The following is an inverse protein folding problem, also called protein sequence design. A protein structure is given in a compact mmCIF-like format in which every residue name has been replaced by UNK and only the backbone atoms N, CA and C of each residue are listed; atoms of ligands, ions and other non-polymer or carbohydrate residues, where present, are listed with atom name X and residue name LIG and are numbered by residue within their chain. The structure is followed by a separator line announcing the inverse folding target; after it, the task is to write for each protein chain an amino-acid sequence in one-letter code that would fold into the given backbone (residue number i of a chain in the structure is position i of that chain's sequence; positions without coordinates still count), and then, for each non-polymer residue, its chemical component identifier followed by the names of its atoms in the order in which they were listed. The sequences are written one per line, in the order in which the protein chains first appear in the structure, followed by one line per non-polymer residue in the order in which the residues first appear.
data_IF_918557828500
#
_entry.id   IF_918557828500
#
_cell.length_a   1.000
_cell.length_b   1.000
_cell.length_c   1.000
_cell.angle_alpha   90.00
_cell.angle_beta   90.00
_cell.angle_gamma   90.00
#
_symmetry.space_group_name_H-M   'P 1'
#
loop_
_entity.id
_entity.type
_entity.pdbx_description
1 polymer ?
#
# COMPACT_ATOMS: atom_id res chain seq x y z
N UNK A 1 -1.37 7.90 -13.77
CA UNK A 1 -1.90 6.64 -13.94
C UNK A 1 -2.00 6.76 -12.63
N UNK A 2 -3.14 5.74 -11.60
CA UNK A 2 -3.85 5.60 -10.30
C UNK A 2 -3.19 4.73 -10.03
N UNK A 3 -2.20 4.69 -8.88
CA UNK A 3 -1.85 3.45 -8.29
C UNK A 3 -2.45 3.18 -7.08
N UNK A 4 -2.56 1.94 -6.82
CA UNK A 4 -3.28 1.04 -5.95
C UNK A 4 -2.10 1.15 -4.99
N UNK A 5 -2.07 1.74 -2.96
CA UNK A 5 -1.15 1.29 -2.88
C UNK A 5 -1.55 0.92 -1.30
N UNK A 6 -1.22 -0.87 -1.29
CA UNK A 6 -1.86 -1.17 0.06
C UNK A 6 -0.81 -1.07 1.35
N UNK A 7 -1.84 -0.84 2.70
CA UNK A 7 -0.98 -0.92 3.92
C UNK A 7 -2.09 -1.25 4.91
N UNK A 8 -1.26 -1.23 5.59
CA UNK A 8 -2.31 -1.42 7.22
C UNK A 8 -2.74 0.20 7.89
N UNK A 9 -4.12 -0.21 8.64
CA UNK A 9 -4.55 0.73 9.71
C UNK A 9 -3.39 1.09 10.55
N UNK A 10 -2.12 -0.01 10.74
CA UNK A 10 -1.79 0.31 12.24
C UNK A 10 -0.88 1.92 12.20
N UNK A 11 -0.42 2.47 13.25
CA UNK A 11 -0.19 4.09 13.39
C UNK A 11 1.05 4.24 12.54
N UNK A 12 2.08 3.16 13.01
CA UNK A 12 3.39 3.17 11.83
C UNK A 12 3.17 3.38 10.71
N UNK A 13 2.17 2.67 9.85
CA UNK A 13 1.94 2.51 8.39
C UNK A 13 1.04 4.11 7.75
N UNK A 14 0.05 4.72 8.39
CA UNK A 14 -0.49 5.72 8.46
C UNK A 14 0.60 6.88 8.43
N UNK A 15 1.34 6.88 9.69
CA UNK A 15 2.20 7.92 9.95
C UNK A 15 3.15 7.98 8.46
N UNK A 16 4.10 6.59 7.88
CA UNK A 16 4.79 6.40 7.19
C UNK A 16 4.37 6.48 5.61
N UNK A 17 3.01 6.59 4.92
CA UNK A 17 2.45 6.66 3.81
C UNK A 17 1.38 8.07 4.07
N UNK A 18 1.48 8.99 5.09
CA UNK A 18 0.38 10.50 5.44
C UNK A 18 0.71 11.07 4.21
N UNK A 19 2.30 11.68 4.00
CA UNK A 19 2.38 12.45 3.11
C UNK A 19 2.35 12.05 1.78
N UNK A 20 2.21 10.83 1.04
CA UNK A 20 2.31 10.35 -0.10
C UNK A 20 0.59 10.45 -0.08
N UNK A 21 -0.46 9.74 0.58
CA UNK A 21 -1.38 9.63 0.82
C UNK A 21 -2.66 10.56 0.29
N UNK A 22 -2.06 11.86 1.15
CA UNK A 22 -2.47 13.06 0.84
C UNK A 22 -1.95 14.16 0.17
N UNK A 23 -1.21 13.80 -0.78
CA UNK A 23 -0.86 14.65 -1.85
C UNK A 23 0.66 15.43 -1.37
N UNK A 24 1.32 15.85 -0.11
CA UNK A 24 1.81 16.55 0.20
C UNK A 24 3.31 16.15 -0.43
N UNK A 25 3.54 15.04 -1.17
CA UNK A 25 4.70 15.11 -2.13
C UNK A 25 4.49 14.90 -3.17
N UNK A 26 5.10 14.98 -4.19
CA UNK A 26 5.15 15.00 -5.61
C UNK A 26 5.35 13.59 -6.21
N UNK A 27 4.47 12.80 -6.66
CA UNK A 27 4.45 11.57 -6.99
C UNK A 27 4.36 11.44 -8.95
N UNK A 28 5.37 12.15 -9.42
CA UNK A 28 5.19 12.40 -10.65
C UNK A 28 3.92 12.25 -11.53
N UNK A 29 3.42 11.85 -12.72
CA UNK A 29 2.55 12.33 -13.15
C UNK A 29 1.23 10.74 -12.44
N UNK A 30 1.53 10.67 -11.42
CA UNK A 30 0.67 9.71 -10.76
C UNK A 30 -0.31 9.77 -9.80
N UNK A 31 -1.43 9.63 -9.47
CA UNK A 31 -2.64 9.70 -8.44
C UNK A 31 -2.36 8.71 -7.55
N UNK A 32 -2.43 8.74 -6.11
CA UNK A 32 -2.33 7.23 -5.22
C UNK A 32 -3.99 7.56 -4.57
N UNK A 33 -4.36 5.85 -4.92
CA UNK A 33 -5.09 5.05 -4.17
C UNK A 33 -5.06 4.58 -3.07
N UNK A 34 -4.81 4.89 -1.87
CA UNK A 34 -4.64 3.81 -0.81
C UNK A 34 -5.97 2.81 -0.41
N UNK A 35 -5.57 1.38 0.05
CA UNK A 35 -5.93 0.03 0.18
C UNK A 35 -5.45 -0.10 1.43
N UNK A 36 -6.47 0.22 2.47
CA UNK A 36 -6.15 0.15 3.99
C UNK A 36 -6.97 -1.04 4.20
N UNK A 37 -5.87 -2.10 4.64
CA UNK A 37 -6.65 -3.53 4.77
C UNK A 37 -5.67 -4.15 5.92
N UNK A 38 -5.79 -5.39 6.64
CA UNK A 38 -4.89 -5.76 7.46
C UNK A 38 -3.58 -6.52 6.46
N UNK A 39 -2.96 -6.54 7.86
CA UNK A 39 -1.32 -7.09 6.64
C UNK A 39 -1.54 -8.77 5.73
N UNK A 40 -2.31 -9.47 6.77
CA UNK A 40 -2.37 -11.02 6.61
C UNK A 40 -3.95 -10.94 5.14
N UNK A 41 -4.43 -10.22 4.84
CA UNK A 41 -5.09 -9.75 3.68
C UNK A 41 -4.20 -9.08 2.59
N UNK A 42 -3.39 -8.29 3.48
CA UNK A 42 -2.44 -7.99 2.02
C UNK A 42 -1.51 -9.13 1.29
N UNK A 43 -0.97 -9.82 2.40
CA UNK A 43 -0.26 -10.86 2.40
C UNK A 43 -0.80 -11.92 1.29
N UNK A 44 -1.81 -11.75 1.32
CA UNK A 44 -2.71 -12.88 0.45
C UNK A 44 -3.05 -12.32 -1.18
N UNK A 45 -3.59 -10.54 -1.12
CA UNK A 45 -3.52 -9.77 -1.76
C UNK A 45 -2.29 -9.81 -3.15
N UNK A 46 -1.16 -9.74 -1.82
CA UNK A 46 0.53 -10.27 -3.13
C UNK A 46 0.72 -11.03 -3.45
N UNK A 47 0.04 -12.27 -3.30
CA UNK A 47 -0.15 -13.28 -4.24
C UNK A 47 -1.26 -13.32 -5.46
N UNK A 48 -2.01 -12.79 -5.28
CA UNK A 48 -3.04 -12.35 -6.30
C UNK A 48 -3.25 -11.86 -7.42
N UNK A 49 -2.54 -11.93 -8.90
CA UNK A 49 -1.99 -11.57 -9.90
C UNK A 49 -3.02 -9.78 -9.85
N UNK A 50 -2.38 -9.16 -9.93
CA UNK A 50 -3.00 -7.90 -10.60
C UNK A 50 -4.12 -6.98 -9.69
N UNK A 51 -3.74 -7.48 -8.31
CA UNK A 51 -4.60 -6.95 -6.84
C UNK A 51 -4.20 -5.86 -6.13
N UNK A 52 -2.97 -5.43 -7.06
CA UNK A 52 -2.60 -4.12 -5.82
C UNK A 52 -1.29 -3.80 -6.99
N UNK A 53 -0.81 -2.31 -7.15
CA UNK A 53 0.47 -1.57 -7.91
C UNK A 53 1.39 -1.81 -6.85
N UNK A 54 1.07 -1.87 -5.61
CA UNK A 54 2.33 -1.61 -4.90
C UNK A 54 1.04 -2.02 -3.16
N UNK A 55 2.26 -3.10 -2.79
CA UNK A 55 1.96 -3.49 -0.89
C UNK A 55 2.71 -3.57 0.12
N UNK A 56 2.12 -3.35 1.25
CA UNK A 56 2.98 -4.03 2.46
C UNK A 56 2.78 -5.29 2.38
N UNK A 57 3.99 -5.95 2.70
CA UNK A 57 4.20 -7.40 2.91
C UNK A 57 4.86 -7.75 4.53
N UNK A 58 4.06 -9.27 4.78
CA UNK A 58 5.24 -9.57 5.92
C UNK A 58 6.32 -10.21 5.19
N UNK A 59 7.45 -9.82 5.76
CA UNK A 59 8.80 -10.54 5.01
C UNK A 59 8.27 -12.13 4.68
N UNK A 60 8.32 -12.63 5.75
CA UNK A 60 7.50 -14.09 6.15
C UNK A 60 6.89 -14.53 4.72
N UNK A 61 6.32 -13.69 4.35
CA UNK A 61 5.01 -14.13 3.40
C UNK A 61 5.60 -14.15 1.84
N UNK A 62 6.96 -13.54 1.44
CA UNK A 62 8.16 -13.69 0.16
C UNK A 62 9.13 -14.74 0.23
N UNK A 63 9.07 -15.94 1.53
CA UNK A 63 9.67 -17.12 1.90
C UNK A 63 9.37 -18.46 1.00
#
# INVERSE_FOLDING_TARGET
MNLRIGYSPCPNDTFIFYALTHGLIPVDNHAITPIIEDVETLNRKALEQHSLDVTKVSFHAFA
#
